data_IF_726769171483
#
_entry.id   IF_726769171483
#
_cell.length_a   1.000
_cell.length_b   1.000
_cell.length_c   1.000
_cell.angle_alpha   90.00
_cell.angle_beta   90.00
_cell.angle_gamma   90.00
#
_symmetry.space_group_name_H-M   'P 1'
#
loop_
_entity.id
_entity.type
_entity.pdbx_description
1 polymer ?
#
# COMPACT_ATOMS: atom_id res chain seq x y z
N UNK A 1 -9.78 9.96 2.22
CA UNK A 1 -11.77 9.94 2.04
C UNK A 1 -12.27 9.47 0.95
N UNK A 2 -11.79 10.61 -0.23
CA UNK A 2 -12.81 10.33 -1.39
C UNK A 2 -12.92 8.61 -1.89
N UNK A 3 -11.54 8.06 -1.58
CA UNK A 3 -11.62 6.56 -1.76
C UNK A 3 -12.84 5.87 -1.36
N UNK A 4 -12.77 6.23 0.00
CA UNK A 4 -14.14 4.97 -0.04
C UNK A 4 -15.69 5.54 0.24
N UNK A 5 -15.66 6.74 -0.27
CA UNK A 5 -16.91 7.43 -0.69
C UNK A 5 -16.88 6.78 -2.60
N UNK A 6 -16.29 6.98 -2.85
CA UNK A 6 -15.89 6.48 -4.50
C UNK A 6 -16.65 4.94 -4.64
N UNK A 7 -15.58 4.09 -3.50
CA UNK A 7 -15.14 2.53 -3.83
C UNK A 7 -16.65 2.20 -2.94
N UNK A 8 -17.24 2.92 -1.81
CA UNK A 8 -18.68 2.50 -1.27
C UNK A 8 -19.97 2.83 -2.19
N UNK A 9 -19.81 3.93 -3.04
CA UNK A 9 -21.06 4.20 -4.10
C UNK A 9 -20.63 2.87 -4.99
N UNK A 10 -20.19 2.41 -5.19
CA UNK A 10 -19.57 1.40 -6.13
C UNK A 10 -20.40 0.28 -5.90
N UNK A 11 -20.01 0.02 -4.90
CA UNK A 11 -20.65 -1.22 -3.77
C UNK A 11 -22.38 -1.13 -3.46
N UNK A 12 -22.86 -0.02 -3.78
CA UNK A 12 -24.02 0.52 -3.24
C UNK A 12 -24.36 0.79 -2.01
N UNK A 13 -23.23 0.89 -0.98
CA UNK A 13 -23.22 1.62 0.28
C UNK A 13 -23.75 3.02 0.96
N UNK A 14 -24.43 3.38 -0.16
CA UNK A 14 -23.84 5.58 -0.40
C UNK A 14 -24.65 5.96 0.85
N UNK A 15 -25.69 5.07 1.43
CA UNK A 15 -26.37 5.77 2.90
C UNK A 15 -24.92 5.67 3.79
N UNK A 16 -24.41 4.68 4.07
CA UNK A 16 -23.15 4.40 5.08
C UNK A 16 -21.99 5.16 4.93
N UNK A 17 -21.86 5.62 3.31
CA UNK A 17 -20.71 6.46 3.23
C UNK A 17 -21.02 7.82 3.18
N UNK A 18 -21.75 8.53 3.38
CA UNK A 18 -22.48 9.78 3.09
C UNK A 18 -21.80 10.79 3.56
N UNK A 19 -21.65 10.71 4.76
CA UNK A 19 -20.56 11.84 5.53
C UNK A 19 -18.60 11.29 4.71
N UNK A 20 -18.45 10.96 4.32
CA UNK A 20 -17.54 10.79 3.52
C UNK A 20 -17.70 11.41 1.96
N UNK A 21 -18.55 11.91 1.44
CA UNK A 21 -19.16 12.37 0.64
C UNK A 21 -18.51 14.14 0.32
N UNK A 22 -17.97 14.79 -0.66
CA UNK A 22 -17.47 16.19 -0.86
C UNK A 22 -18.64 16.84 -0.38
N UNK A 23 -18.65 17.61 0.82
CA UNK A 23 -19.91 18.40 0.97
C UNK A 23 -20.55 19.61 -0.62
N UNK A 24 -21.55 20.36 -0.38
CA UNK A 24 -21.58 20.80 -1.73
C UNK A 24 -22.05 22.40 -0.91
N UNK A 25 -21.09 22.92 -0.30
CA UNK A 25 -21.65 24.50 0.23
C UNK A 25 -22.06 25.43 -0.38
N UNK A 26 -23.06 25.73 -0.29
CA UNK A 26 -23.98 26.95 -1.02
C UNK A 26 -22.95 27.95 -2.10
N UNK A 27 -23.84 28.58 -2.42
CA UNK A 27 -23.21 29.59 -3.76
C UNK A 27 -22.49 30.48 -3.00
N UNK A 28 -23.38 30.98 -2.40
CA UNK A 28 -23.01 32.54 -1.39
C UNK A 28 -22.28 32.10 -0.11
N UNK A 29 -21.69 31.44 0.13
CA UNK A 29 -20.77 30.66 1.09
C UNK A 29 -19.24 31.35 1.17
N UNK A 30 -18.54 31.76 1.60
CA UNK A 30 -17.20 32.44 1.83
C UNK A 30 -16.29 31.91 0.54
N UNK A 31 -15.69 32.96 -0.02
CA UNK A 31 -14.62 32.30 -1.07
C UNK A 31 -13.60 31.21 -0.64
N UNK A 32 -13.24 31.61 0.36
CA UNK A 32 -12.27 30.57 0.89
C UNK A 32 -12.84 28.95 1.05
N UNK A 33 -14.08 29.05 1.28
CA UNK A 33 -14.65 27.41 1.62
C UNK A 33 -15.11 27.05 0.10
N UNK A 34 -15.68 28.23 -0.78
CA UNK A 34 -15.26 27.32 -2.31
C UNK A 34 -14.57 26.73 -2.57
N UNK A 35 -13.27 28.02 -2.26
CA UNK A 35 -11.97 27.15 -3.07
C UNK A 35 -11.59 25.99 -2.65
N UNK A 36 -11.48 25.64 -1.55
CA UNK A 36 -11.25 24.51 -0.45
C UNK A 36 -12.07 23.42 -1.42
N UNK A 37 -13.45 23.88 -1.65
CA UNK A 37 -14.24 22.75 -2.05
C UNK A 37 -13.86 22.50 -3.19
N UNK A 38 -13.60 22.90 -4.22
CA UNK A 38 -13.44 22.75 -5.82
C UNK A 38 -12.20 22.25 -5.82
N UNK A 39 -10.98 22.37 -4.62
CA UNK A 39 -9.74 21.10 -5.03
C UNK A 39 -10.03 20.08 -4.54
N UNK A 40 -11.29 19.98 -3.37
CA UNK A 40 -11.46 18.71 -2.76
C UNK A 40 -11.87 17.90 -4.06
N UNK A 41 -13.24 18.45 -4.29
CA UNK A 41 -13.56 18.05 -5.44
C UNK A 41 -13.00 17.51 -7.07
N UNK A 42 -12.09 18.25 -7.20
CA UNK A 42 -10.74 18.17 -8.15
C UNK A 42 -10.47 16.64 -7.43
N UNK A 43 -9.53 16.70 -6.78
CA UNK A 43 -9.42 15.20 -6.19
C UNK A 43 -10.28 14.35 -5.94
N UNK A 44 -11.63 14.58 -5.87
CA UNK A 44 -12.65 13.11 -5.53
C UNK A 44 -12.67 12.85 -7.38
N UNK A 45 -12.89 13.76 -8.31
CA UNK A 45 -12.99 13.92 -9.85
C UNK A 45 -11.85 12.62 -10.08
N UNK A 46 -10.45 13.68 -10.46
CA UNK A 46 -9.69 12.24 -10.40
C UNK A 46 -9.26 11.02 -10.15
N UNK A 47 -9.82 10.63 -8.76
CA UNK A 47 -9.72 9.53 -8.13
C UNK A 47 -10.86 8.86 -8.70
N UNK A 48 -12.59 9.12 -8.93
CA UNK A 48 -13.18 8.35 -9.46
C UNK A 48 -12.76 8.59 -10.63
N UNK A 49 -11.97 8.66 -11.80
CA UNK A 49 -11.76 8.34 -13.06
C UNK A 49 -10.36 7.40 -12.83
N UNK A 50 -9.64 7.36 -12.09
CA UNK A 50 -8.98 6.56 -11.79
C UNK A 50 -9.59 5.12 -11.23
N UNK A 51 -10.19 5.26 -10.84
CA UNK A 51 -11.06 3.68 -10.04
C UNK A 51 -12.29 3.83 -11.31
N UNK A 52 -12.54 4.35 -11.78
CA UNK A 52 -13.33 3.90 -13.12
C UNK A 52 -12.66 2.65 -14.53
N UNK A 53 -11.16 3.18 -14.61
CA UNK A 53 -10.68 1.92 -15.18
C UNK A 53 -10.14 0.56 -14.31
N UNK A 54 -10.22 0.30 -13.28
CA UNK A 54 -9.86 -0.74 -12.18
C UNK A 54 -11.32 -1.63 -12.77
N UNK A 55 -10.79 -3.08 -12.11
CA UNK A 55 -12.00 -3.91 -12.36
C UNK A 55 -12.83 -3.84 -10.94
N UNK A 56 -14.09 -4.28 -10.97
CA UNK A 56 -14.50 -4.45 -9.63
C UNK A 56 -14.41 -5.58 -8.96
N UNK A 57 -13.73 -6.18 -8.92
CA UNK A 57 -13.36 -7.29 -7.97
C UNK A 57 -12.02 -6.55 -7.06
N UNK A 58 -11.19 -5.93 -8.29
CA UNK A 58 -10.37 -4.90 -7.70
C UNK A 58 -10.64 -4.12 -6.77
N UNK A 59 -11.88 -3.46 -6.61
CA UNK A 59 -12.41 -2.14 -6.01
C UNK A 59 -13.07 -2.65 -5.17
N UNK A 60 -14.14 -3.71 -4.80
CA UNK A 60 -14.47 -4.42 -3.64
C UNK A 60 -13.24 -5.01 -2.93
N UNK A 61 -11.98 -5.39 -3.04
CA UNK A 61 -10.31 -5.99 -2.75
C UNK A 61 -10.30 -4.89 -2.27
N UNK A 62 -10.12 -3.86 -2.86
CA UNK A 62 -9.29 -1.93 -2.28
C UNK A 62 -10.23 -1.71 -0.82
N UNK A 63 -11.99 -1.95 -1.43
CA UNK A 63 -13.20 -1.65 -0.01
C UNK A 63 -12.80 -2.30 1.18
N UNK A 64 -12.80 -3.59 0.82
CA UNK A 64 -12.56 -4.70 1.87
C UNK A 64 -11.43 -3.80 3.05
N UNK A 65 -10.10 -4.30 2.05
CA UNK A 65 -9.09 -3.70 2.98
C UNK A 65 -8.79 -2.17 3.76
N UNK A 66 -9.07 -1.56 2.77
CA UNK A 66 -8.89 0.25 2.88
C UNK A 66 -9.93 1.29 3.65
N UNK A 67 -11.30 0.38 3.88
CA UNK A 67 -12.35 1.28 3.30
C UNK A 67 -13.14 0.45 5.17
N UNK A 68 -13.26 -0.79 5.39
CA UNK A 68 -14.55 -0.92 6.24
C UNK A 68 -13.42 -1.39 7.61
N UNK A 69 -14.66 -0.74 8.17
CA UNK A 69 -14.11 -0.64 9.78
C UNK A 69 -13.34 0.36 10.11
N UNK A 70 -13.34 1.66 9.56
CA UNK A 70 -12.25 2.68 8.93
C UNK A 70 -13.36 3.84 8.66
N UNK A 71 -13.03 5.02 9.15
CA UNK A 71 -13.42 6.45 8.95
C UNK A 71 -14.91 6.30 9.23
N UNK A 72 -15.80 5.59 10.37
CA UNK A 72 -17.14 5.32 10.47
C UNK A 72 -17.77 5.04 9.68
N UNK A 73 -17.05 3.33 8.74
CA UNK A 73 -17.31 2.87 8.12
C UNK A 73 -17.88 0.93 9.08
N UNK A 74 -18.87 0.45 8.79
CA UNK A 74 -19.05 -0.69 9.68
C UNK A 74 -18.22 -2.05 9.32
N UNK A 75 -17.70 -2.86 9.98
CA UNK A 75 -17.28 -3.98 9.65
C UNK A 75 -17.60 -4.57 8.87
N UNK A 76 -19.23 -5.10 9.01
CA UNK A 76 -20.87 -5.97 8.41
C UNK A 76 -20.31 -5.60 6.78
N UNK A 77 -19.89 -4.29 6.37
CA UNK A 77 -20.03 -4.12 4.74
C UNK A 77 -19.13 -4.70 4.35
N UNK A 78 -18.46 -5.99 4.16
CA UNK A 78 -17.29 -6.74 3.28
C UNK A 78 -18.68 -7.30 2.53
N UNK A 79 -17.85 -7.13 1.38
CA UNK A 79 -18.13 -7.80 0.62
C UNK A 79 -17.17 -9.36 -0.06
N UNK A 80 -18.04 -10.13 -0.24
CA UNK A 80 -16.82 -11.07 -0.45
C UNK A 80 -16.31 -11.30 -2.18
N UNK A 81 -15.29 -11.20 -2.17
CA UNK A 81 -14.55 -11.53 -3.50
C UNK A 81 -13.29 -12.35 -3.41
N UNK A 82 -12.79 -13.65 -4.81
CA UNK A 82 -12.36 -14.09 -4.78
C UNK A 82 -10.42 -13.73 -4.56
N UNK A 83 -9.68 -14.59 -4.02
CA UNK A 83 -8.19 -14.25 -3.18
C UNK A 83 -7.56 -14.01 -4.97
N UNK A 84 -7.73 -12.89 -5.80
CA UNK A 84 -7.15 -12.71 -6.98
C UNK A 84 -5.46 -11.31 -6.61
N UNK A 85 -4.96 -11.43 -7.50
CA UNK A 85 -4.13 -10.75 -7.43
C UNK A 85 -4.19 -9.99 -8.90
N UNK A 86 -4.40 -8.07 -8.54
CA UNK A 86 -4.04 -7.63 -10.09
C UNK A 86 -2.98 -7.03 -10.61
N UNK A 87 -2.46 -7.42 -11.74
CA UNK A 87 -1.73 -6.67 -12.23
C UNK A 87 -2.02 -5.87 -13.48
N UNK A 88 -1.68 -4.25 -13.30
CA UNK A 88 -2.26 -3.74 -14.28
C UNK A 88 -0.89 -2.81 -14.91
N UNK A 89 -0.64 -2.85 -16.04
CA UNK A 89 0.24 -1.82 -16.74
C UNK A 89 -0.39 -0.31 -16.96
N UNK A 90 0.66 0.83 -16.98
CA UNK A 90 0.30 2.16 -17.39
C UNK A 90 1.25 2.96 -17.46
N UNK A 91 1.63 3.29 -18.92
CA UNK A 91 2.90 3.56 -19.14
C UNK A 91 4.24 3.30 -18.27
N UNK A 92 4.68 3.76 -17.86
CA UNK A 92 6.17 3.73 -16.79
C UNK A 92 5.20 3.28 -15.72
N UNK A 93 4.67 2.36 -15.17
CA UNK A 93 4.16 1.73 -13.92
C UNK A 93 3.14 0.47 -14.17
N UNK A 94 3.74 -0.48 -13.32
CA UNK A 94 3.07 -1.67 -13.11
C UNK A 94 2.40 -1.17 -11.45
N UNK A 95 0.91 -1.28 -11.82
CA UNK A 95 0.22 -1.13 -10.67
C UNK A 95 -0.21 -2.49 -9.91
N UNK A 96 0.42 -3.30 -8.88
CA UNK A 96 -0.02 -4.53 -8.20
C UNK A 96 -0.99 -4.46 -7.14
N UNK A 97 -2.13 -5.22 -7.09
CA UNK A 97 -3.14 -4.96 -5.90
C UNK A 97 -3.40 -6.58 -5.64
N UNK A 98 -3.23 -6.90 -4.16
CA UNK A 98 -3.58 -7.95 -3.97
C UNK A 98 -2.34 -8.88 -3.13
N UNK A 99 -2.27 -10.31 -2.34
CA UNK A 99 -1.62 -10.35 -1.54
C UNK A 99 -0.63 -11.45 -1.92
N UNK A 100 0.56 -11.06 -0.89
CA UNK A 100 1.90 -11.56 -1.60
C UNK A 100 1.91 -13.34 -0.79
N UNK A 101 0.79 -13.65 -2.31
CA UNK A 101 0.83 -15.65 -1.82
C UNK A 101 1.76 -16.33 -3.11
N UNK A 102 1.74 -17.56 -3.03
CA UNK A 102 2.98 -18.14 -3.70
C UNK A 102 2.61 -18.41 -5.15
N UNK A 103 3.56 -18.53 -5.97
CA UNK A 103 3.98 -17.72 -7.36
C UNK A 103 3.50 -16.11 -7.85
N UNK A 104 3.34 -15.11 -6.51
CA UNK A 104 3.27 -13.98 -6.90
C UNK A 104 4.51 -13.46 -8.00
N UNK A 105 5.69 -13.72 -7.56
CA UNK A 105 6.76 -13.83 -7.73
C UNK A 105 7.02 -13.88 -9.08
N UNK A 106 6.59 -14.83 -9.67
CA UNK A 106 6.90 -15.71 -10.81
C UNK A 106 5.91 -14.97 -12.01
N UNK A 107 4.39 -14.67 -11.19
CA UNK A 107 3.31 -13.44 -12.30
C UNK A 107 4.17 -11.94 -12.23
N UNK A 108 4.94 -11.85 -11.44
CA UNK A 108 4.97 -10.39 -11.27
C UNK A 108 6.42 -10.13 -12.61
N UNK A 109 7.39 -11.42 -12.63
CA UNK A 109 8.61 -11.44 -13.66
C UNK A 109 7.77 -11.60 -15.47
N UNK A 110 6.64 -11.83 -15.37
CA UNK A 110 5.63 -11.95 -16.39
C UNK A 110 5.23 -10.97 -16.42
N UNK A 111 4.60 -10.35 -15.82
CA UNK A 111 4.16 -8.81 -16.15
C UNK A 111 5.21 -7.85 -16.92
N UNK A 112 6.19 -7.68 -15.97
CA UNK A 112 7.32 -7.28 -16.03
C UNK A 112 8.01 -7.58 -17.51
N UNK A 113 8.36 -8.82 -17.99
CA UNK A 113 8.57 -9.23 -19.29
C UNK A 113 7.55 -8.15 -20.19
N UNK A 114 6.37 -8.60 -20.10
CA UNK A 114 5.36 -8.22 -21.11
C UNK A 114 5.40 -6.33 -21.53
N UNK A 115 6.20 -5.60 -20.19
CA UNK A 115 6.17 -4.48 -20.18
C UNK A 115 7.85 -3.75 -20.00
N UNK A 116 8.25 -4.07 -20.87
CA UNK A 116 9.64 -3.09 -20.63
C UNK A 116 9.72 -1.84 -20.70
N UNK A 117 8.92 -1.18 -20.71
CA UNK A 117 8.43 0.77 -20.75
C UNK A 117 8.41 0.80 -19.12
N UNK A 118 7.86 0.02 -17.88
CA UNK A 118 7.86 -0.09 -16.70
C UNK A 118 9.32 0.40 -16.25
N UNK A 119 8.95 1.38 -15.35
CA UNK A 119 10.34 2.18 -14.39
C UNK A 119 9.88 2.06 -12.89
N UNK A 120 8.32 1.85 -12.19
CA UNK A 120 7.75 2.16 -11.32
C UNK A 120 6.89 0.73 -10.50
N UNK A 121 7.15 -0.19 -9.79
CA UNK A 121 5.89 -1.13 -9.55
C UNK A 121 5.55 0.00 -8.46
N UNK A 122 3.84 -0.04 -8.44
CA UNK A 122 2.74 0.63 -7.58
C UNK A 122 2.75 -0.52 -6.82
N UNK A 123 2.61 -0.71 -5.77
CA UNK A 123 1.83 -1.95 -4.71
C UNK A 123 1.05 -1.55 -3.39
N UNK A 124 -0.03 -1.86 -3.60
CA UNK A 124 -0.98 -2.60 -2.70
C UNK A 124 -1.44 -3.84 -1.90
N UNK A 125 -1.07 -3.63 -0.63
CA UNK A 125 -1.54 -5.61 -0.34
C UNK A 125 -1.24 -5.72 0.73
N UNK A 126 -2.22 -6.77 1.60
CA UNK A 126 -1.82 -7.15 3.05
C UNK A 126 -0.98 -8.31 3.10
N UNK A 127 -0.04 -8.31 2.41
CA UNK A 127 1.16 -9.07 2.72
C UNK A 127 0.38 -10.93 2.16
N UNK A 128 1.39 -11.45 3.65
CA UNK A 128 1.86 -12.85 2.84
C UNK A 128 2.66 -13.34 3.41
N UNK A 129 3.14 -13.89 1.98
CA UNK A 129 4.23 -15.02 2.43
C UNK A 129 5.99 -13.99 2.22
N UNK A 130 7.02 -14.05 3.14
CA UNK A 130 7.98 -13.75 3.37
C UNK A 130 8.50 -13.89 2.37
N UNK A 131 8.92 -15.27 2.12
CA UNK A 131 9.60 -15.92 0.84
C UNK A 131 9.47 -15.12 -0.39
N UNK A 132 8.19 -14.98 -1.04
CA UNK A 132 7.36 -14.31 -2.49
C UNK A 132 7.74 -12.96 -2.42
N UNK A 133 8.01 -12.28 -1.22
CA UNK A 133 8.21 -10.91 -1.22
C UNK A 133 9.54 -11.01 -1.42
N UNK A 134 10.45 -11.39 -0.82
CA UNK A 134 11.83 -11.27 -0.60
C UNK A 134 12.26 -12.13 -2.17
N UNK A 135 11.94 -12.58 -2.57
CA UNK A 135 11.71 -12.77 -4.20
C UNK A 135 11.22 -12.03 -5.28
N UNK A 136 10.01 -11.52 -4.88
CA UNK A 136 9.74 -10.21 -5.70
C UNK A 136 10.53 -8.91 -5.21
N UNK A 137 10.84 -8.63 -4.31
CA UNK A 137 11.76 -7.62 -4.57
C UNK A 137 13.16 -7.75 -4.88
N UNK A 138 14.01 -8.52 -4.58
CA UNK A 138 15.30 -9.00 -5.08
C UNK A 138 14.92 -9.00 -7.25
N UNK A 139 13.83 -8.88 -7.30
CA UNK A 139 13.81 -9.43 -9.08
C UNK A 139 13.65 -7.71 -9.03
N UNK A 140 12.87 -6.92 -8.53
CA UNK A 140 12.33 -5.32 -8.72
C UNK A 140 13.79 -4.64 -8.33
N UNK A 141 14.69 -5.15 -7.39
CA UNK A 141 15.95 -4.54 -7.08
C UNK A 141 16.56 -4.81 -8.80
N UNK A 142 17.24 -6.19 -9.22
CA UNK A 142 17.88 -6.47 -10.28
C UNK A 142 17.83 -5.67 -11.23
N UNK A 143 16.61 -5.38 -11.61
CA UNK A 143 15.79 -4.70 -12.89
C UNK A 143 16.10 -3.10 -12.73
N UNK A 144 16.56 -2.86 -11.80
CA UNK A 144 16.35 -1.38 -11.39
C UNK A 144 15.31 -0.77 -11.21
N UNK A 145 13.81 -1.61 -10.77
CA UNK A 145 13.18 -0.57 -11.08
C UNK A 145 12.64 0.11 -9.47
N UNK A 146 11.74 1.37 -9.61
CA UNK A 146 11.59 1.72 -8.23
C UNK A 146 10.21 1.68 -7.81
N UNK A 147 10.36 1.29 -6.32
CA UNK A 147 8.48 1.25 -5.66
C UNK A 147 7.87 2.42 -5.11
N UNK A 148 6.50 2.45 -5.32
CA UNK A 148 5.76 2.79 -4.56
C UNK A 148 4.37 2.69 -3.95
N UNK A 149 3.93 3.32 -2.76
CA UNK A 149 2.20 2.63 -2.21
C UNK A 149 1.62 3.08 -3.15
N UNK A 150 0.69 2.15 -3.25
CA UNK A 150 -0.58 2.51 -4.32
C UNK A 150 -1.75 2.10 -3.95
N UNK A 151 -1.64 1.56 -2.29
CA UNK A 151 -2.62 1.46 -1.35
C UNK A 151 -1.92 1.08 0.01
N UNK A 152 -2.76 0.11 0.84
CA UNK A 152 -2.04 -0.21 1.86
C UNK A 152 -1.15 -1.19 1.86
N UNK A 153 -0.18 -1.17 2.78
CA UNK A 153 0.96 -2.15 2.03
C UNK A 153 1.95 -2.67 3.85
N UNK A 154 1.07 -4.18 4.19
CA UNK A 154 1.16 -4.17 5.35
C UNK A 154 1.92 -5.82 5.35
N UNK A 155 2.26 -6.69 6.49
CA UNK A 155 3.00 -7.47 6.87
C UNK A 155 3.91 -7.87 6.24
N UNK A 156 3.76 -9.20 4.96
CA UNK A 156 5.16 -9.28 4.38
C UNK A 156 5.03 -7.58 3.22
N UNK A 157 4.09 -7.01 2.75
CA UNK A 157 4.35 -6.10 1.27
C UNK A 157 5.74 -5.27 1.92
N UNK A 158 5.91 -4.77 2.65
CA UNK A 158 6.90 -3.94 3.56
C UNK A 158 8.05 -4.54 3.24
N UNK A 159 8.60 -5.93 2.75
CA UNK A 159 9.74 -6.02 2.46
C UNK A 159 9.59 -6.34 0.68
N UNK A 160 8.90 -6.79 0.08
CA UNK A 160 8.31 -6.40 -1.16
C UNK A 160 8.73 -5.09 -1.67
N UNK A 161 8.22 -4.04 -0.82
CA UNK A 161 8.99 -2.83 -0.95
C UNK A 161 10.05 -2.30 -1.26
N UNK A 162 10.81 -3.19 -0.35
CA UNK A 162 12.16 -2.26 0.14
C UNK A 162 13.04 -2.86 -1.66
N UNK A 163 12.79 -4.04 -1.91
CA UNK A 163 12.95 -4.06 -3.59
C UNK A 163 13.63 -2.96 -3.84
N UNK A 164 12.72 -2.07 -4.61
CA UNK A 164 13.48 -0.69 -5.18
C UNK A 164 14.33 0.38 -5.20
N UNK A 165 14.84 0.67 -5.90
CA UNK A 165 15.88 1.16 -5.89
C UNK A 165 15.77 3.05 -5.57
N UNK A 166 14.16 3.17 -5.81
CA UNK A 166 13.74 4.68 -5.11
C UNK A 166 12.28 4.10 -4.73
N UNK A 167 11.89 4.53 -3.70
CA UNK A 167 10.88 3.32 -2.44
C UNK A 167 10.19 4.92 -2.07
N UNK A 168 8.53 5.49 -2.35
CA UNK A 168 8.32 6.52 -2.65
C UNK A 168 6.87 6.10 -1.81
N UNK A 169 6.41 7.11 -0.71
CA UNK A 169 4.95 6.94 -0.67
C UNK A 169 4.35 8.50 -0.68
N UNK A 170 3.60 8.66 -1.71
CA UNK A 170 2.35 9.78 -1.80
C UNK A 170 1.24 9.69 -0.76
N UNK A 171 0.96 10.97 -0.40
CA UNK A 171 -0.52 10.80 -0.18
C UNK A 171 -1.67 10.60 -1.05
N UNK A 172 -2.77 10.22 -0.36
CA UNK A 172 -3.21 9.82 0.70
C UNK A 172 -2.74 8.72 1.28
N UNK A 173 -1.54 7.80 0.56
CA UNK A 173 -1.57 6.06 0.99
C UNK A 173 -0.14 6.18 2.04
N UNK A 174 -0.37 6.05 3.19
CA UNK A 174 0.75 6.53 4.24
C UNK A 174 1.28 5.84 4.66
N UNK A 175 0.98 4.43 4.72
CA UNK A 175 1.44 3.23 5.49
C UNK A 175 2.00 1.90 5.11
N UNK A 176 3.51 1.84 5.97
CA UNK A 176 3.83 0.62 5.65
C UNK A 176 3.61 -0.50 7.20
N UNK A 177 2.83 -1.19 7.10
CA UNK A 177 2.58 -1.88 8.47
C UNK A 177 3.22 -3.24 9.00
N UNK A 178 3.75 -3.62 9.89
CA UNK A 178 4.45 -4.19 10.10
C UNK A 178 4.10 -5.26 11.52
N UNK A 179 4.31 -6.06 11.67
CA UNK A 179 4.07 -7.07 12.55
C UNK A 179 5.03 -8.45 12.56
N UNK A 180 4.72 -9.15 13.77
CA UNK A 180 5.77 -10.69 13.95
C UNK A 180 5.57 -11.76 12.43
N UNK A 181 6.87 -12.37 11.73
CA UNK A 181 6.51 -13.13 11.28
C UNK A 181 5.72 -14.08 12.16
N UNK A 182 4.83 -14.84 11.63
CA UNK A 182 3.99 -15.90 11.94
C UNK A 182 3.88 -16.95 11.20
N UNK A 183 3.58 -18.63 11.72
CA UNK A 183 3.61 -19.34 11.01
C UNK A 183 1.80 -19.95 12.08
N UNK A 184 0.94 -20.49 10.91
CA UNK A 184 -0.27 -20.73 11.57
C UNK A 184 -1.07 -19.64 12.57
N UNK A 185 -0.66 -18.39 12.17
CA UNK A 185 -1.27 -17.04 13.38
C UNK A 185 0.05 -16.80 14.61
N UNK A 186 0.71 -18.07 14.72
CA UNK A 186 1.30 -18.17 15.89
C UNK A 186 2.90 -17.17 15.84
N UNK A 187 3.19 -16.36 16.25
CA UNK A 187 4.31 -15.47 16.17
C UNK A 187 5.51 -16.59 16.47
N UNK A 188 7.15 -16.07 15.75
CA UNK A 188 8.15 -16.78 15.81
C UNK A 188 8.81 -16.01 16.55
N UNK A 189 9.85 -16.61 16.92
CA UNK A 189 10.77 -15.94 18.01
C UNK A 189 11.67 -15.49 17.28
N UNK A 190 12.22 -14.49 17.71
CA UNK A 190 13.76 -13.56 17.14
C UNK A 190 14.65 -14.83 16.53
N UNK A 191 15.28 -15.61 16.83
CA UNK A 191 15.88 -16.73 16.95
C UNK A 191 15.34 -17.31 15.76
N UNK A 192 14.27 -17.34 15.32
CA UNK A 192 14.27 -18.25 13.86
C UNK A 192 14.81 -17.79 12.82
N UNK A 193 15.00 -18.96 12.31
CA UNK A 193 15.85 -18.39 11.12
C UNK A 193 15.44 -17.28 9.97
N UNK A 194 13.99 -17.09 9.55
CA UNK A 194 13.37 -16.27 8.76
C UNK A 194 13.87 -14.55 9.18
N UNK A 195 14.25 -14.50 10.85
CA UNK A 195 14.57 -13.08 10.95
C UNK A 195 16.18 -12.77 10.03
N UNK A 196 17.24 -13.73 10.08
CA UNK A 196 18.41 -12.98 9.79
C UNK A 196 18.39 -13.33 7.95
N UNK A 197 17.37 -13.82 7.45
CA UNK A 197 16.81 -14.04 6.28
C UNK A 197 16.12 -12.69 5.80
N UNK A 198 15.53 -11.79 6.61
CA UNK A 198 14.88 -10.52 6.75
C UNK A 198 15.78 -9.60 6.61
N UNK A 199 16.94 -9.75 7.65
CA UNK A 199 18.21 -9.05 8.11
C UNK A 199 19.08 -8.44 6.80
N UNK A 200 19.33 -9.91 6.76
CA UNK A 200 20.00 -9.82 5.30
C UNK A 200 19.59 -9.30 4.33
N UNK A 201 18.53 -9.12 3.88
CA UNK A 201 17.52 -8.88 2.79
C UNK A 201 17.41 -7.08 3.04
N UNK A 202 17.20 -6.58 3.98
CA UNK A 202 17.24 -5.49 4.32
C UNK A 202 18.09 -4.76 4.16
N UNK A 203 19.34 -5.53 4.75
CA UNK A 203 21.12 -4.60 4.93
C UNK A 203 21.28 -4.98 3.09
N UNK A 204 21.25 -5.70 1.83
CA UNK A 204 21.18 -5.33 0.66
C UNK A 204 20.12 -4.14 -0.02
N UNK A 205 18.66 -4.22 0.40
CA UNK A 205 18.36 -3.05 0.13
C UNK A 205 18.74 -1.85 0.28
N UNK A 206 19.72 -1.41 1.24
CA UNK A 206 20.35 -0.38 1.93
C UNK A 206 19.27 0.23 2.95
N UNK A 207 18.85 -0.37 3.50
CA UNK A 207 17.69 0.02 4.73
C UNK A 207 18.93 -0.36 6.00
N UNK A 208 18.24 -0.22 7.23
CA UNK A 208 18.45 -0.20 8.64
C UNK A 208 17.75 -1.78 8.79
N UNK A 209 18.66 -2.42 9.02
CA UNK A 209 17.81 -3.55 9.13
C UNK A 209 17.55 -3.89 11.02
N UNK A 210 18.30 -3.08 11.94
CA UNK A 210 17.73 -3.39 13.32
C UNK A 210 16.60 -2.56 13.42
N UNK A 211 16.34 -1.37 13.00
CA UNK A 211 14.89 -0.79 12.81
C UNK A 211 13.90 -1.36 12.01
N UNK A 212 13.93 -1.82 10.76
CA UNK A 212 13.33 -2.59 9.72
C UNK A 212 12.87 -4.09 11.06
N UNK A 213 13.41 -4.75 11.98
CA UNK A 213 12.85 -5.43 12.51
C UNK A 213 12.50 -5.29 13.82
N UNK A 214 13.35 -4.29 14.29
CA UNK A 214 12.36 -3.96 15.57
C UNK A 214 11.03 -3.41 15.28
N UNK A 215 11.14 -3.05 14.07
CA UNK A 215 9.30 -2.70 13.91
C UNK A 215 8.62 -3.79 13.51
N UNK A 216 8.99 -5.08 13.11
CA UNK A 216 8.54 -6.38 12.89
C UNK A 216 7.92 -6.67 14.48
N UNK A 217 9.03 -6.52 15.85
CA UNK A 217 8.95 -7.61 16.88
C UNK A 217 8.03 -7.23 17.57
N UNK A 218 7.67 -5.36 17.72
CA UNK A 218 6.94 -4.85 18.51
C UNK A 218 5.74 -4.94 18.59
N UNK A 219 4.89 -5.89 17.55
CA UNK A 219 3.34 -5.92 17.36
C UNK A 219 3.49 -7.92 16.89
N UNK A 220 2.00 -7.96 17.78
CA UNK A 220 1.84 -9.44 18.04
C UNK A 220 1.00 -9.67 16.23
N UNK A 221 1.07 -11.00 15.75
CA UNK A 221 0.59 -11.58 14.48
C UNK A 221 -0.69 -11.03 14.09
N UNK A 222 -1.32 -10.27 15.48
CA UNK A 222 -2.74 -9.98 15.19
C UNK A 222 -3.38 -8.26 15.20
N UNK A 223 -1.78 -8.02 15.62
CA UNK A 223 -1.78 -6.60 15.62
C UNK A 223 -1.10 -5.80 14.47
N UNK A 224 -1.29 -4.71 14.39
CA UNK A 224 -0.28 -3.74 13.47
C UNK A 224 -0.02 -2.41 13.73
N UNK A 225 1.77 -2.79 13.88
CA UNK A 225 2.69 -1.19 13.62
C UNK A 225 2.64 -0.64 12.59
N UNK A 226 2.89 0.87 12.69
CA UNK A 226 2.98 1.47 11.72
C UNK A 226 4.25 2.52 11.59
N UNK A 227 5.15 2.65 10.51
CA UNK A 227 6.45 3.90 10.97
C UNK A 227 5.80 4.97 10.54
N UNK A 228 6.08 6.21 11.46
CA UNK A 228 5.76 7.22 11.06
C UNK A 228 6.21 7.70 9.79
N UNK A 229 6.58 8.92 9.03
CA UNK A 229 7.85 9.17 8.26
C UNK A 229 8.94 9.48 8.92
N UNK A 230 8.89 10.04 9.87
CA UNK A 230 9.95 10.24 10.02
C UNK A 230 11.04 8.72 10.79
N UNK A 231 10.31 7.56 10.96
CA UNK A 231 10.80 6.39 11.47
C UNK A 231 11.48 5.97 9.74
N UNK A 232 10.25 5.73 8.85
CA UNK A 232 10.37 5.36 7.59
C UNK A 232 11.20 6.01 7.02
N UNK A 233 11.83 7.07 6.87
CA UNK A 233 12.84 7.99 6.29
C UNK A 233 14.22 7.59 6.78
N UNK A 234 14.31 7.64 8.47
CA UNK A 234 15.80 7.49 8.65
C UNK A 234 16.04 5.89 8.99
N UNK A 235 15.44 5.36 9.02
CA UNK A 235 15.53 3.84 8.70
C UNK A 235 15.86 2.85 7.40
N UNK A 236 15.77 4.37 6.51
CA UNK A 236 16.17 4.40 4.73
C UNK A 236 15.04 3.19 4.21
N UNK A 237 13.96 3.18 4.73
CA UNK A 237 12.93 2.02 4.61
C UNK A 237 12.23 2.37 2.86
N UNK A 238 12.04 4.01 3.59
CA UNK A 238 11.42 5.22 2.31
C UNK A 238 12.44 5.61 1.69
N UNK A 239 12.67 6.58 0.56
CA UNK A 239 13.80 7.32 -0.01
C UNK A 239 12.75 8.70 -0.28
N UNK A 240 11.81 8.83 -0.76
CA UNK A 240 10.85 9.81 -0.56
C UNK A 240 9.34 9.81 -0.60
N UNK A 241 9.26 10.79 0.67
CA UNK A 241 7.65 10.45 1.20
C UNK A 241 7.00 12.08 1.20
N UNK A 242 6.10 12.32 0.70
CA UNK A 242 5.31 13.37 0.07
C UNK A 242 5.01 14.01 1.80
N UNK A 243 4.93 15.24 1.87
CA UNK A 243 5.36 16.00 2.75
C UNK A 243 6.17 15.81 4.33
N UNK A 244 6.88 14.81 4.39
CA UNK A 244 8.24 14.82 5.52
C UNK A 244 9.52 15.78 4.71
N UNK A 245 9.88 16.28 6.11
CA UNK A 245 11.29 17.05 6.11
C UNK A 245 12.16 16.49 6.78
N UNK A 246 13.04 15.93 6.02
CA UNK A 246 14.26 15.27 7.01
C UNK A 246 15.30 15.03 6.06
N UNK A 247 16.74 15.36 6.24
CA UNK A 247 17.93 15.13 5.23
C UNK A 247 17.74 14.20 4.56
N UNK A 248 17.20 12.71 4.65
CA UNK A 248 17.92 11.43 4.28
C UNK A 248 16.56 10.84 3.82
N UNK A 249 15.22 12.02 3.44
CA UNK A 249 13.80 11.68 2.35
C UNK A 249 13.71 13.13 1.57
N UNK A 250 14.03 12.63 0.29
CA UNK A 250 13.52 14.48 -0.42
C UNK A 250 12.01 13.96 -1.04
#
# INVERSE_FOLDING_TARGET
MHQCAILGRRMGFTEQIAHLEPPQPPLDSEPQILANNYASLRNWTHAAEWFAGVSQHERAKRWNSECVGQRGIPTGLWVDVPPEVFYRADGTYLWIYGDVVSGFSDRLRDALAKHPEVRTVGIGSGGGSVKEAIRAGLLVRQMGLSTQLSGECVSACPIFFLGGVRRSIMRPYPRLGFHQVSIDGVGVPLEHPVYGVVWDYVQLMGANPEAFLAAMQNWEPHEMGYLTPDQACLSGVVTWYQGAITDKCW
#
